data_IF_373656277176
#
_entry.id   IF_373656277176
#
_cell.length_a   1.000
_cell.length_b   1.000
_cell.length_c   1.000
_cell.angle_alpha   90.00
_cell.angle_beta   90.00
_cell.angle_gamma   90.00
#
_symmetry.space_group_name_H-M   'P 1'
#
loop_
_entity.id
_entity.type
_entity.pdbx_description
1 polymer ?
#
# COMPACT_ATOMS: atom_id res chain seq x y z
N UNK A 1 -0.13 -11.86 1.94
CA UNK A 1 0.53 -12.58 0.72
C UNK A 1 1.37 -11.45 0.27
N UNK A 2 2.27 -12.31 -1.43
CA UNK A 2 3.07 -10.94 -1.82
C UNK A 2 2.43 -10.44 -3.23
N UNK A 3 2.76 -9.22 -3.61
CA UNK A 3 2.30 -8.70 -5.03
C UNK A 3 3.70 -8.00 -5.67
N UNK A 4 3.74 -8.87 -6.96
CA UNK A 4 4.98 -7.93 -7.53
C UNK A 4 4.53 -6.53 -8.35
N UNK A 5 5.04 -5.46 -7.87
CA UNK A 5 4.88 -4.46 -8.85
C UNK A 5 5.07 -4.16 -10.13
N UNK A 6 4.05 -3.77 -10.87
CA UNK A 6 3.72 -3.87 -12.58
C UNK A 6 4.50 -2.41 -12.63
N UNK A 7 5.00 -2.37 -14.10
CA UNK A 7 5.11 -1.07 -14.73
C UNK A 7 3.77 -0.28 -14.50
N UNK A 8 4.41 0.93 -13.80
CA UNK A 8 3.77 1.79 -13.42
C UNK A 8 2.75 1.96 -12.99
N UNK A 9 2.57 0.92 -11.51
CA UNK A 9 1.91 0.90 -10.48
C UNK A 9 2.77 1.93 -9.21
N UNK A 10 1.34 2.04 -8.29
CA UNK A 10 1.70 3.06 -7.36
C UNK A 10 1.11 2.12 -6.10
N UNK A 11 1.81 2.38 -4.87
CA UNK A 11 1.03 1.61 -3.81
C UNK A 11 -0.27 2.01 -3.71
N UNK A 12 -0.99 3.19 -4.00
CA UNK A 12 -2.43 3.20 -4.28
C UNK A 12 -2.96 2.60 -5.01
N UNK A 13 -2.64 2.36 -6.30
CA UNK A 13 -3.09 1.53 -7.70
C UNK A 13 -3.01 0.22 -6.87
N UNK A 14 -1.71 -0.39 -6.23
CA UNK A 14 -1.71 -1.97 -5.73
C UNK A 14 -3.17 -2.13 -4.77
N UNK A 15 -2.99 -0.61 -3.40
CA UNK A 15 -4.31 -0.96 -2.69
C UNK A 15 -5.36 -1.33 -3.61
N UNK A 16 -5.80 -0.41 -3.93
CA UNK A 16 -6.96 -0.46 -4.72
C UNK A 16 -7.24 -1.40 -5.57
N UNK A 17 -6.61 -2.30 -6.21
CA UNK A 17 -6.97 -3.95 -6.59
C UNK A 17 -7.64 -4.21 -6.09
N UNK A 18 -9.16 -4.91 -6.48
CA UNK A 18 -9.64 -5.88 -5.94
C UNK A 18 -9.33 -7.19 -5.03
N UNK A 19 -8.29 -7.97 -5.29
CA UNK A 19 -8.04 -8.98 -4.71
C UNK A 19 -6.60 -8.64 -3.96
N UNK A 20 -6.49 -7.17 -3.01
CA UNK A 20 -5.56 -6.89 -2.60
C UNK A 20 -6.53 -6.38 -1.11
N UNK A 21 -6.96 -4.81 -0.92
CA UNK A 21 -7.55 -4.53 -0.08
C UNK A 21 -8.85 -3.92 -0.87
N UNK A 22 -9.06 -3.71 -2.33
CA UNK A 22 -10.05 -3.19 -3.25
C UNK A 22 -10.55 -1.65 -2.58
N UNK A 23 -9.40 -0.66 -1.90
CA UNK A 23 -9.13 0.40 -1.31
C UNK A 23 -7.84 1.18 -1.47
N UNK A 24 -7.55 2.46 -2.45
CA UNK A 24 -6.61 2.78 -2.74
C UNK A 24 -5.72 3.41 -1.16
N UNK A 25 -6.61 4.35 -0.64
CA UNK A 25 -6.42 4.83 0.96
C UNK A 25 -5.21 3.65 1.87
N UNK A 26 -5.92 2.73 1.44
CA UNK A 26 -5.08 1.57 2.00
C UNK A 26 -3.65 1.14 1.96
N UNK A 27 -2.74 1.93 1.27
CA UNK A 27 -1.52 2.24 0.52
C UNK A 27 -0.51 2.22 1.91
N UNK A 28 -1.02 2.93 3.20
CA UNK A 28 0.32 3.44 4.10
C UNK A 28 0.22 2.12 5.08
N UNK A 29 -0.61 1.17 4.50
CA UNK A 29 -0.38 -0.43 5.24
C UNK A 29 0.91 -1.39 4.56
N UNK A 30 0.60 -0.84 2.91
CA UNK A 30 1.63 -1.48 2.32
C UNK A 30 3.05 -1.27 2.33
N UNK A 31 2.92 0.16 2.54
CA UNK A 31 3.96 1.12 3.05
C UNK A 31 5.02 0.52 4.59
N UNK A 32 4.01 0.68 5.28
CA UNK A 32 4.60 0.26 6.57
C UNK A 32 5.10 -1.33 6.90
N UNK A 33 4.76 -2.45 6.02
CA UNK A 33 4.38 -3.70 6.20
C UNK A 33 6.02 -3.93 5.11
N UNK A 34 6.23 -3.05 4.36
CA UNK A 34 7.65 -2.81 3.32
C UNK A 34 8.44 -1.96 3.67
N UNK A 35 8.99 -1.49 4.65
CA UNK A 35 9.82 -0.06 4.94
C UNK A 35 11.01 -0.96 5.10
N UNK A 36 11.09 -1.96 5.04
CA UNK A 36 12.83 -2.50 4.71
C UNK A 36 13.30 -2.60 3.32
N UNK A 37 12.26 -2.52 2.21
CA UNK A 37 12.35 -2.23 1.23
C UNK A 37 12.38 -1.00 0.50
N UNK A 38 11.39 0.36 1.15
CA UNK A 38 11.04 1.21 0.78
C UNK A 38 10.92 2.28 1.50
N UNK A 39 12.15 2.97 0.97
CA UNK A 39 12.34 4.00 1.51
C UNK A 39 11.34 5.54 1.70
N UNK A 40 10.75 5.44 0.57
CA UNK A 40 10.15 6.99 -0.13
C UNK A 40 8.56 6.05 -0.87
N UNK A 41 7.19 6.15 -0.69
CA UNK A 41 5.83 5.56 -1.13
C UNK A 41 6.01 6.01 -2.18
N UNK A 42 6.69 7.01 -2.74
CA UNK A 42 6.44 7.41 -4.37
C UNK A 42 7.65 6.63 -5.27
N UNK A 43 7.92 6.05 -4.37
CA UNK A 43 9.68 5.10 -5.22
C UNK A 43 9.58 3.64 -5.08
N UNK A 44 8.41 2.97 -5.64
CA UNK A 44 8.21 1.74 -6.12
C UNK A 44 9.14 1.46 -7.62
N UNK A 45 9.67 0.49 -8.01
CA UNK A 45 9.91 -0.25 -9.23
C UNK A 45 9.25 -1.70 -9.59
N UNK A 46 9.36 -1.89 -11.04
CA UNK A 46 8.81 -3.28 -11.02
C UNK A 46 9.46 -4.26 -11.11
N UNK A 47 8.89 -5.36 -10.36
CA UNK A 47 9.44 -6.86 -10.01
C UNK A 47 9.71 -6.67 -8.24
N UNK A 48 9.69 -5.59 -7.82
CA UNK A 48 9.49 -5.81 -6.16
C UNK A 48 8.44 -6.34 -6.04
N UNK A 49 8.54 -7.04 -5.22
CA UNK A 49 7.74 -8.78 -4.35
C UNK A 49 7.38 -7.01 -3.07
N UNK A 50 6.34 -7.04 -2.84
CA UNK A 50 5.20 -6.28 -1.73
C UNK A 50 4.85 -7.34 -0.86
N UNK A 51 4.89 -7.27 0.79
CA UNK A 51 3.99 -7.99 1.50
C UNK A 51 2.73 -7.15 1.81
N UNK A 52 1.73 -7.50 1.75
CA UNK A 52 0.22 -6.92 1.67
C UNK A 52 -0.23 -7.87 2.95
N UNK A 53 -0.29 -7.15 4.23
CA UNK A 53 -0.88 -7.44 5.50
C UNK A 53 -2.34 -7.18 5.65
N UNK A 54 -2.82 -8.64 5.76
CA UNK A 54 -4.46 -8.76 5.99
C UNK A 54 -5.16 -8.68 7.24
N UNK A 55 -4.52 -9.11 8.47
CA UNK A 55 -4.93 -9.08 9.51
C UNK A 55 -4.96 -7.79 9.99
N UNK A 56 -5.93 -6.64 10.28
CA UNK A 56 -6.39 -5.61 10.32
C UNK A 56 -7.14 -4.99 10.96
N UNK A 57 -7.44 -4.24 12.21
CA UNK A 57 -8.78 -4.08 12.93
C UNK A 57 -9.12 -3.31 11.76
N UNK A 58 -10.67 -2.99 12.58
CA UNK A 58 -11.32 -1.67 11.69
C UNK A 58 -10.49 -0.41 11.82
N UNK A 59 -9.94 -0.38 12.94
CA UNK A 59 -9.48 0.83 13.89
C UNK A 59 -7.87 1.09 13.15
N UNK A 60 -7.53 0.16 12.49
CA UNK A 60 -6.39 0.22 11.64
C UNK A 60 -6.65 0.14 10.53
N UNK A 61 -7.45 -0.13 9.86
CA UNK A 61 -7.97 0.30 8.33
C UNK A 61 -8.44 1.89 8.48
N UNK A 62 -9.26 2.02 9.44
CA UNK A 62 -9.37 3.23 9.82
C UNK A 62 -8.53 4.80 9.72
N UNK A 63 -7.93 4.26 10.59
CA UNK A 63 -6.12 4.97 10.63
C UNK A 63 -5.12 5.18 9.43
N UNK A 64 -4.89 3.93 9.05
CA UNK A 64 -4.43 4.13 7.60
C UNK A 64 -5.06 4.83 6.39
N UNK A 65 -6.34 4.87 6.08
CA UNK A 65 -7.25 5.33 5.02
C UNK A 65 -7.09 6.92 5.77
N UNK A 66 -7.12 7.70 7.14
CA UNK A 66 -7.06 9.10 7.52
C UNK A 66 -5.76 9.64 7.18
N UNK A 67 -4.58 8.63 7.32
CA UNK A 67 -3.34 8.88 7.17
C UNK A 67 -2.86 8.95 5.36
N UNK A 68 -3.56 8.27 4.97
CA UNK A 68 -3.24 8.71 3.18
C UNK A 68 -3.88 9.80 2.99
N UNK A 69 -5.25 10.25 3.16
CA UNK A 69 -5.36 11.32 2.78
C UNK A 69 -4.39 12.40 3.42
N UNK A 70 -4.94 12.51 4.37
CA UNK A 70 -3.29 13.63 5.17
C UNK A 70 -2.51 13.99 4.54
N UNK A 71 -1.66 12.71 4.02
CA UNK A 71 -0.46 12.71 2.87
C UNK A 71 -0.94 12.95 2.06
N UNK A 72 -2.05 13.35 1.34
CA UNK A 72 -2.48 13.70 0.09
C UNK A 72 -1.12 13.30 -1.10
N UNK A 73 0.08 11.87 -1.24
CA UNK A 73 0.06 11.86 -2.27
C UNK A 73 0.17 11.16 -3.26
N UNK A 74 -0.86 11.04 -3.83
CA UNK A 74 -1.23 10.22 -5.14
C UNK A 74 -3.04 10.73 -4.86
#
# INVERSE_FOLDING_TARGET
>A
MDVEVEPGATLFTIAARPDVYHDGLLWPLIYKANRDQIKDPLKIFPGQMLKIPRDKTAEELAAARQEALELNLF
#
